data_IF_286592079015
#
_entry.id   IF_286592079015
#
_cell.length_a   1.000
_cell.length_b   1.000
_cell.length_c   1.000
_cell.angle_alpha   90.00
_cell.angle_beta   90.00
_cell.angle_gamma   90.00
#
_symmetry.space_group_name_H-M   'P 1'
#
loop_
_entity.id
_entity.type
_entity.pdbx_description
1 polymer ?
#
# COMPACT_ATOMS: atom_id res chain seq x y z
N UNK A 1 -0.79 -5.05 -24.15
CA UNK A 1 -1.48 -4.92 -23.38
C UNK A 1 -2.07 -3.84 -23.98
N UNK A 2 -3.74 -3.55 -24.41
CA UNK A 2 -3.88 -2.17 -24.84
C UNK A 2 -4.47 -1.38 -22.95
N UNK A 3 -3.69 0.12 -22.67
CA UNK A 3 -3.84 0.37 -21.66
C UNK A 3 -5.71 0.60 -21.67
N UNK A 4 -5.79 0.22 -20.08
CA UNK A 4 -7.13 0.53 -19.40
C UNK A 4 -7.67 1.91 -19.69
N UNK A 5 -8.71 2.52 -20.37
CA UNK A 5 -9.17 2.75 -20.95
C UNK A 5 -10.07 3.90 -19.83
N UNK A 6 -10.45 3.47 -18.46
CA UNK A 6 -10.64 4.07 -17.69
C UNK A 6 -10.16 4.48 -16.44
N UNK A 7 -10.21 5.79 -16.32
CA UNK A 7 -9.34 6.72 -15.78
C UNK A 7 -10.12 6.45 -14.14
N UNK A 8 -10.25 6.51 -13.10
CA UNK A 8 -10.96 6.70 -11.62
C UNK A 8 -10.21 8.07 -11.06
N UNK A 9 -11.07 9.22 -10.60
CA UNK A 9 -10.65 10.24 -9.82
C UNK A 9 -11.21 9.66 -8.33
N UNK A 10 -10.09 9.59 -7.02
CA UNK A 10 -10.96 9.41 -5.88
C UNK A 10 -10.32 10.72 -5.84
N UNK A 11 -10.88 11.93 -4.49
CA UNK A 11 -11.02 12.52 -3.80
C UNK A 11 -11.15 12.02 -2.16
N UNK A 12 -9.60 12.10 -1.32
CA UNK A 12 -9.76 12.00 -0.61
C UNK A 12 -10.38 12.71 0.80
N UNK A 13 -10.83 12.38 1.43
CA UNK A 13 -11.89 12.68 3.02
C UNK A 13 -11.23 12.84 3.91
N UNK A 14 -9.87 12.70 4.32
CA UNK A 14 -9.29 12.21 5.38
C UNK A 14 -7.51 12.82 4.74
N UNK A 15 -6.29 13.12 5.64
CA UNK A 15 -5.07 13.03 5.19
C UNK A 15 -4.71 11.88 6.60
N UNK A 16 -3.17 11.54 6.28
CA UNK A 16 -2.69 10.86 7.04
C UNK A 16 -2.39 11.26 8.65
N UNK A 17 -2.58 11.98 9.09
CA UNK A 17 -2.85 13.41 9.83
C UNK A 17 -3.97 13.40 10.60
N UNK A 18 -5.49 13.56 9.96
CA UNK A 18 -7.06 13.76 10.44
C UNK A 18 -7.41 12.32 10.46
N UNK A 19 -7.13 11.18 9.88
CA UNK A 19 -7.55 10.08 9.82
C UNK A 19 -7.41 9.44 11.27
N UNK A 20 -9.49 9.08 11.79
CA UNK A 20 -9.11 8.68 12.84
C UNK A 20 -8.46 6.96 13.21
N UNK A 21 -8.71 6.86 14.53
CA UNK A 21 -8.31 5.32 14.56
C UNK A 21 -9.51 4.13 13.90
N UNK A 22 -8.60 3.39 12.51
CA UNK A 22 -9.69 2.69 11.94
C UNK A 22 -9.76 1.20 12.27
N UNK A 23 -10.86 0.51 12.27
CA UNK A 23 -11.34 -0.46 12.50
C UNK A 23 -10.46 -1.45 11.41
N UNK A 24 -10.45 -1.09 10.02
CA UNK A 24 -9.90 -2.05 8.86
C UNK A 24 -9.35 -1.03 8.14
N UNK A 25 -7.89 -1.32 7.58
CA UNK A 25 -7.05 -0.63 6.82
C UNK A 25 -7.21 -1.15 5.67
N UNK A 26 -7.13 -0.61 4.35
CA UNK A 26 -7.27 -1.39 2.59
C UNK A 26 -5.79 -0.81 2.26
N UNK A 27 -5.09 -1.58 2.01
CA UNK A 27 -3.78 -0.94 0.95
C UNK A 27 -4.33 -1.72 -0.54
N UNK A 28 -4.48 -0.69 -1.52
CA UNK A 28 -4.85 -1.12 -2.63
C UNK A 28 -3.25 -1.22 -3.64
N UNK A 29 -3.26 -2.05 -4.81
CA UNK A 29 -2.43 -2.21 -5.55
C UNK A 29 -2.26 -0.85 -6.39
N UNK A 30 -1.18 -1.18 -7.43
CA UNK A 30 -1.14 -0.14 -8.53
C UNK A 30 0.68 0.13 -8.17
N UNK A 31 0.89 0.71 -9.47
CA UNK A 31 2.48 1.23 -9.90
C UNK A 31 2.92 2.41 -9.14
N UNK A 32 1.64 3.45 -8.67
CA UNK A 32 1.77 4.86 -8.05
C UNK A 32 2.97 4.86 -7.01
N UNK A 33 2.76 3.58 -6.02
CA UNK A 33 3.77 3.45 -4.91
C UNK A 33 5.03 2.91 -5.44
N UNK A 34 5.35 2.68 -6.72
CA UNK A 34 6.68 1.57 -6.79
C UNK A 34 7.58 2.73 -7.67
N UNK A 35 8.76 2.28 -8.07
CA UNK A 35 9.73 2.94 -8.69
C UNK A 35 9.20 3.01 -10.17
N UNK A 36 9.21 3.82 -10.96
CA UNK A 36 8.84 3.73 -12.53
C UNK A 36 10.08 3.28 -13.23
N UNK A 37 11.36 3.38 -12.95
CA UNK A 37 12.53 2.77 -13.49
C UNK A 37 12.82 1.54 -13.44
N UNK A 38 12.54 0.65 -14.71
CA UNK A 38 12.54 -0.30 -14.80
C UNK A 38 13.77 -1.26 -14.33
N UNK A 39 14.64 -0.71 -13.88
CA UNK A 39 15.46 -1.33 -13.15
C UNK A 39 15.37 -1.43 -11.93
N UNK A 40 14.63 -1.02 -11.08
CA UNK A 40 14.15 -1.13 -10.05
C UNK A 40 12.47 -1.84 -9.92
N UNK A 41 12.12 -2.28 -10.94
CA UNK A 41 10.51 -2.60 -10.89
C UNK A 41 10.52 -3.69 -9.51
N UNK A 42 9.43 -3.71 -9.18
CA UNK A 42 9.11 -4.07 -7.98
C UNK A 42 9.56 -3.30 -6.65
N UNK A 43 10.17 -2.63 -6.63
CA UNK A 43 10.83 -1.63 -5.35
C UNK A 43 9.65 -0.88 -5.60
N UNK A 44 9.15 -0.20 -3.69
CA UNK A 44 8.50 0.71 -3.62
C UNK A 44 9.12 1.85 -3.60
N UNK A 45 8.40 3.59 -4.26
CA UNK A 45 9.22 4.29 -3.72
C UNK A 45 9.24 5.02 -2.63
N UNK A 46 10.40 5.22 -1.96
CA UNK A 46 10.28 5.53 -0.50
C UNK A 46 9.45 6.59 -0.20
N UNK A 47 9.55 8.05 -1.00
CA UNK A 47 8.91 9.30 -0.95
C UNK A 47 7.56 8.59 -1.14
N UNK A 48 6.61 7.61 -1.53
CA UNK A 48 5.30 7.55 -1.60
C UNK A 48 5.11 6.67 -0.65
N UNK A 49 5.82 5.17 -0.57
CA UNK A 49 5.64 4.38 0.73
C UNK A 49 5.86 4.64 2.51
N UNK A 50 6.88 5.24 2.34
CA UNK A 50 6.87 5.77 3.60
C UNK A 50 6.13 6.44 4.23
N UNK A 51 5.53 7.31 4.16
CA UNK A 51 4.53 7.85 4.99
C UNK A 51 2.89 6.98 4.87
N UNK A 52 2.90 5.78 3.84
CA UNK A 52 1.82 5.00 4.22
C UNK A 52 2.04 3.55 5.28
N UNK A 53 3.90 3.55 5.27
CA UNK A 53 4.21 2.98 6.35
C UNK A 53 3.81 3.27 7.74
N UNK A 54 4.43 4.33 7.85
CA UNK A 54 4.18 5.34 9.10
C UNK A 54 2.82 4.95 9.51
N UNK A 55 2.32 5.48 8.76
CA UNK A 55 0.25 5.45 8.48
C UNK A 55 -0.44 4.17 8.71
N UNK A 56 0.29 3.05 8.57
CA UNK A 56 -0.12 1.70 8.49
C UNK A 56 0.46 1.19 9.74
N UNK A 57 1.84 1.46 10.52
CA UNK A 57 2.25 1.35 12.37
C UNK A 57 1.64 1.98 13.06
N UNK A 58 1.44 3.27 12.95
CA UNK A 58 0.64 4.12 13.83
C UNK A 58 -0.99 3.36 14.10
N UNK A 59 -1.62 3.35 13.10
CA UNK A 59 -3.49 2.66 13.03
C UNK A 59 -3.36 0.93 13.43
N UNK A 60 -2.13 0.27 13.25
CA UNK A 60 -1.95 -1.43 13.81
C UNK A 60 -2.21 -1.72 14.71
N UNK A 61 -2.03 -1.09 15.69
CA UNK A 61 -2.56 -1.90 17.10
C UNK A 61 -4.07 -1.64 17.33
N UNK A 62 -4.94 -0.67 16.80
CA UNK A 62 -6.47 -0.87 17.05
C UNK A 62 -7.47 -1.15 15.65
N UNK A 63 -6.00 -1.84 14.58
CA UNK A 63 -6.61 -2.47 13.66
C UNK A 63 -7.18 -3.67 14.10
N UNK A 64 -8.55 -3.81 13.90
CA UNK A 64 -8.83 -5.65 13.32
C UNK A 64 -8.49 -6.20 12.50
N UNK A 65 -8.66 -5.46 10.90
CA UNK A 65 -8.31 -5.95 9.89
C UNK A 65 -7.38 -5.20 9.01
N UNK A 66 -5.89 -5.88 8.80
CA UNK A 66 -5.33 -5.35 7.55
C UNK A 66 -5.21 -6.06 6.40
N UNK A 67 -5.55 -5.46 5.23
CA UNK A 67 -5.94 -5.69 4.30
C UNK A 67 -5.02 -5.52 2.86
N UNK A 68 -4.67 -6.01 2.01
CA UNK A 68 -3.51 -5.45 1.10
C UNK A 68 -4.42 -6.73 -0.43
N UNK A 69 -4.41 -5.52 -1.51
CA UNK A 69 -4.91 -5.88 -2.19
C UNK A 69 -3.74 -6.18 -3.91
N UNK A 70 -3.24 -6.73 -4.52
CA UNK A 70 -2.50 -6.54 -5.30
C UNK A 70 -0.67 -6.61 -4.77
N UNK A 71 -0.20 -5.16 -5.24
CA UNK A 71 0.98 -4.94 -5.03
C UNK A 71 1.51 -4.29 -3.78
N UNK A 72 -0.45 -4.09 -3.41
CA UNK A 72 -0.04 -3.16 -2.02
C UNK A 72 0.33 -3.79 -0.83
N UNK A 73 0.29 -5.31 -0.90
CA UNK A 73 1.57 -6.24 0.36
C UNK A 73 2.88 -5.85 -0.20
N UNK A 74 3.64 -5.21 -0.89
CA UNK A 74 4.51 -5.07 -1.04
C UNK A 74 5.43 -3.44 -0.73
N UNK A 75 4.10 -2.71 -0.57
CA UNK A 75 4.21 -1.53 0.25
C UNK A 75 4.72 -1.77 1.72
N UNK A 76 4.38 -2.93 2.63
CA UNK A 76 4.42 -3.62 3.54
C UNK A 76 5.68 -4.25 4.38
N UNK A 77 6.15 -4.84 2.87
CA UNK A 77 6.99 -5.90 3.00
C UNK A 77 8.56 -5.34 3.46
N UNK A 78 8.52 -4.24 3.61
CA UNK A 78 9.87 -3.83 3.67
C UNK A 78 9.94 -3.17 5.39
N UNK A 79 8.82 -3.39 6.17
CA UNK A 79 8.40 -2.38 7.36
C UNK A 79 8.07 -3.76 8.80
N UNK A 80 8.10 -4.96 8.90
CA UNK A 80 7.92 -5.48 9.40
C UNK A 80 6.27 -6.27 9.82
N UNK A 81 5.61 -5.41 9.73
CA UNK A 81 4.14 -5.64 9.95
C UNK A 81 4.04 -7.28 9.13
N UNK A 82 4.57 -7.66 7.81
CA UNK A 82 4.21 -8.99 7.48
C UNK A 82 5.12 -9.69 8.06
N UNK A 83 6.01 -9.53 9.09
CA UNK A 83 6.51 -10.51 9.66
C UNK A 83 5.80 -11.81 10.11
N UNK A 84 6.36 -12.86 10.28
CA UNK A 84 5.91 -14.22 10.58
C UNK A 84 4.55 -14.52 9.97
N UNK A 85 4.00 -13.66 9.21
CA UNK A 85 2.61 -13.52 8.58
C UNK A 85 2.72 -14.90 7.14
N UNK A 86 1.47 -15.04 6.53
CA UNK A 86 1.40 -15.92 5.77
C UNK A 86 0.57 -14.43 4.80
N UNK A 87 1.30 -14.14 3.70
CA UNK A 87 0.75 -12.83 2.80
C UNK A 87 0.99 -13.07 1.45
N UNK A 88 -0.02 -12.61 0.81
CA UNK A 88 0.38 -12.88 -1.18
C UNK A 88 0.25 -11.53 -1.54
N UNK A 89 0.71 -11.31 -2.97
CA UNK A 89 0.88 -10.06 -3.80
C UNK A 89 0.92 -10.24 -5.03
N UNK A 90 0.89 -9.51 -6.11
CA UNK A 90 0.51 -9.56 -7.42
C UNK A 90 1.74 -10.07 -8.22
N UNK A 91 1.71 -10.96 -8.57
CA UNK A 91 2.39 -12.36 -9.46
C UNK A 91 3.51 -11.65 -10.16
N UNK A 92 3.25 -10.98 -10.45
CA UNK A 92 4.44 -9.87 -11.52
C UNK A 92 5.20 -8.72 -10.79
N UNK A 93 5.10 -8.80 -9.60
CA UNK A 93 5.23 -8.01 -8.69
C UNK A 93 7.49 -8.17 -8.14
#
# INVERSE_FOLDING_TARGET
>A
MSPFTTSQTIQPTHTFETAPQLDVLLIPGGMGAFDPDPAKSGSPKPAVADPIVIFARAQYPGLKNLVTVCTGSGILSLNGLLEGKKATTFKGA
#
